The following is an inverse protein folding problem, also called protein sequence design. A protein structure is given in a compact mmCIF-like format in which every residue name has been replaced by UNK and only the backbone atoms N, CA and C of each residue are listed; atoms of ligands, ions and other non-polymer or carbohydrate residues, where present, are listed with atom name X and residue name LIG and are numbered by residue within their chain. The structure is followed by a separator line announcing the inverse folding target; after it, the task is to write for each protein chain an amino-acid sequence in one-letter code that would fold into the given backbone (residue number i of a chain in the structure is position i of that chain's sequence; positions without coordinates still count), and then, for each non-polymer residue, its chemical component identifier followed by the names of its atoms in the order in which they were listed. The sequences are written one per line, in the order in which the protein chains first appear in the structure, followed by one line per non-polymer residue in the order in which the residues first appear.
data_IF_263529360697
#
_entry.id   IF_263529360697
#
_cell.length_a   1.000
_cell.length_b   1.000
_cell.length_c   1.000
_cell.angle_alpha   90.00
_cell.angle_beta   90.00
_cell.angle_gamma   90.00
#
_symmetry.space_group_name_H-M   'P 1'
#
loop_
_entity.id
_entity.type
_entity.pdbx_description
1 polymer ?
#
# COMPACT_ATOMS: atom_id res chain seq x y z
N UNK A 1 28.11 43.96 -2.31
CA UNK A 1 26.60 44.14 -3.10
C UNK A 1 26.52 43.13 -4.45
N UNK A 2 27.75 42.76 -4.86
CA UNK A 2 27.40 42.23 -5.68
C UNK A 2 27.38 40.15 -5.45
N UNK A 3 27.72 39.93 -4.06
CA UNK A 3 27.69 38.50 -3.49
C UNK A 3 26.10 38.32 -2.85
N UNK A 4 25.44 39.18 -2.70
CA UNK A 4 24.08 38.82 -2.37
C UNK A 4 22.63 38.55 -3.07
N UNK A 5 23.54 38.64 -4.64
CA UNK A 5 22.27 37.94 -5.67
C UNK A 5 22.44 36.38 -5.87
N UNK A 6 23.66 35.81 -5.76
CA UNK A 6 24.50 34.49 -6.00
C UNK A 6 23.45 33.43 -4.85
N UNK A 7 23.16 34.01 -4.01
CA UNK A 7 22.40 32.98 -2.83
C UNK A 7 21.07 33.02 -2.98
N UNK A 8 20.64 33.65 -3.42
CA UNK A 8 18.47 33.63 -3.29
C UNK A 8 18.46 32.80 -4.38
N UNK A 9 19.16 32.03 -5.28
CA UNK A 9 18.93 31.14 -6.75
C UNK A 9 19.18 30.00 -5.78
N UNK A 10 19.68 29.70 -4.86
CA UNK A 10 19.94 27.78 -4.53
C UNK A 10 18.29 27.86 -3.83
N UNK A 11 17.57 28.56 -3.08
CA UNK A 11 16.55 28.19 -2.22
C UNK A 11 15.34 27.80 -3.15
N UNK A 12 14.81 27.27 -4.27
CA UNK A 12 13.98 26.79 -5.01
C UNK A 12 14.02 25.68 -5.17
N UNK A 13 14.87 24.95 -4.94
CA UNK A 13 14.61 23.34 -5.41
C UNK A 13 14.06 22.39 -4.64
N UNK A 14 13.27 22.65 -3.57
CA UNK A 14 12.92 22.11 -2.49
C UNK A 14 11.72 21.71 -2.86
N UNK A 15 11.42 21.03 -4.04
CA UNK A 15 10.49 20.54 -4.97
C UNK A 15 9.84 19.15 -3.72
N UNK A 16 8.52 19.37 -3.10
CA UNK A 16 7.69 18.26 -2.49
C UNK A 16 8.21 16.69 -2.63
N UNK A 17 8.71 15.89 -2.45
CA UNK A 17 8.63 14.30 -2.77
C UNK A 17 7.45 14.05 -1.93
N UNK A 18 6.23 13.77 -2.87
CA UNK A 18 5.26 12.82 -2.03
C UNK A 18 5.85 11.92 -2.06
N UNK A 19 6.46 10.95 -1.34
CA UNK A 19 6.11 9.63 -1.37
C UNK A 19 4.66 9.02 -1.34
N UNK A 20 4.56 8.26 -2.47
CA UNK A 20 3.64 7.18 -2.23
C UNK A 20 3.48 6.51 -0.85
N UNK A 21 2.74 6.94 0.10
CA UNK A 21 2.59 5.65 1.34
C UNK A 21 2.19 4.59 0.68
N UNK A 22 3.12 3.16 -0.13
CA UNK A 22 3.14 1.79 -0.56
C UNK A 22 1.86 1.74 0.89
N UNK A 23 0.95 1.18 0.66
CA UNK A 23 0.36 0.76 1.56
C UNK A 23 0.87 -0.26 2.46
N UNK A 24 1.19 -0.09 3.94
CA UNK A 24 1.52 -0.89 4.61
C UNK A 24 1.45 -2.41 4.51
N UNK A 25 2.28 -3.20 3.83
CA UNK A 25 1.30 -4.32 3.82
C UNK A 25 1.36 -5.40 4.84
N UNK A 26 0.65 -5.65 4.95
CA UNK A 26 -0.32 -6.44 6.14
C UNK A 26 -0.29 -8.31 5.76
N UNK A 27 0.57 -8.96 6.86
CA UNK A 27 0.87 -10.24 6.60
C UNK A 27 -0.34 -10.85 7.06
N UNK A 28 -0.71 -12.19 6.49
CA UNK A 28 -1.50 -13.10 6.52
C UNK A 28 -1.16 -13.83 7.92
N UNK A 29 -1.71 -14.28 9.13
CA UNK A 29 -0.83 -15.01 9.68
C UNK A 29 -1.58 -16.19 10.28
N UNK A 30 -1.27 -17.27 10.75
CA UNK A 30 -1.72 -18.07 11.62
C UNK A 30 -2.64 -18.51 12.92
N UNK A 31 -3.61 -18.76 12.89
CA UNK A 31 -4.83 -18.87 12.49
C UNK A 31 -5.46 -18.44 11.14
N UNK A 32 -5.33 -18.62 9.78
CA UNK A 32 -6.57 -18.04 9.18
C UNK A 32 -7.59 -17.93 9.18
N UNK A 33 -8.48 -16.98 9.41
CA UNK A 33 -10.39 -16.74 9.00
C UNK A 33 -11.22 -17.77 8.37
N UNK A 34 -11.67 -18.41 9.22
CA UNK A 34 -12.59 -19.31 8.58
C UNK A 34 -13.83 -18.83 8.35
N UNK A 35 -14.30 -17.54 8.94
CA UNK A 35 -16.04 -16.96 8.50
C UNK A 35 -15.47 -15.55 8.85
N UNK A 36 -16.00 -14.77 7.55
CA UNK A 36 -15.68 -13.57 7.46
C UNK A 36 -17.08 -12.79 7.45
N UNK A 37 -17.30 -11.19 7.52
CA UNK A 37 -18.36 -10.68 7.94
C UNK A 37 -18.68 -9.92 6.23
N UNK A 38 -20.08 -9.56 6.20
CA UNK A 38 -20.22 -9.20 4.60
C UNK A 38 -20.00 -7.95 4.73
N UNK A 39 -18.21 -7.37 5.05
CA UNK A 39 -18.04 -5.87 5.21
C UNK A 39 -17.50 -5.93 3.55
N UNK A 40 -17.93 -4.97 2.44
CA UNK A 40 -17.06 -4.06 1.73
C UNK A 40 -15.95 -3.32 1.37
N UNK A 41 -14.53 -3.58 2.13
CA UNK A 41 -13.79 -2.69 2.40
C UNK A 41 -12.26 -3.20 1.23
N UNK A 42 -12.37 -3.02 0.09
CA UNK A 42 -11.56 -3.84 -0.30
C UNK A 42 -10.03 -3.97 -0.41
N UNK A 43 -9.52 -4.98 -0.43
CA UNK A 43 -8.16 -4.97 -0.17
C UNK A 43 -7.24 -5.85 -1.26
N UNK A 44 -6.43 -5.61 -1.92
CA UNK A 44 -5.22 -6.23 -3.10
C UNK A 44 -4.35 -6.66 -1.72
N UNK A 45 -4.23 -8.14 -2.28
CA UNK A 45 -3.59 -8.83 -1.85
C UNK A 45 -2.50 -9.66 -2.60
N UNK A 46 -1.05 -9.72 -2.31
CA UNK A 46 -0.26 -10.31 -2.82
C UNK A 46 0.01 -12.41 -2.38
N UNK A 47 -0.06 -12.84 -3.73
CA UNK A 47 -0.34 -14.25 -3.88
C UNK A 47 0.97 -14.80 -3.53
N UNK A 48 1.22 -15.97 -2.41
CA UNK A 48 1.87 -16.70 -2.52
C UNK A 48 2.83 -17.23 -3.63
N UNK A 49 2.33 -17.53 -4.80
CA UNK A 49 2.90 -18.07 -6.07
C UNK A 49 3.28 -16.51 -6.73
N UNK A 50 3.26 -15.18 -6.22
CA UNK A 50 3.78 -14.46 -6.92
C UNK A 50 2.07 -13.59 -7.54
N UNK A 51 1.95 -12.38 -7.69
CA UNK A 51 0.74 -11.64 -8.79
C UNK A 51 -0.16 -11.11 -7.76
N UNK A 52 -0.71 -10.26 -7.60
CA UNK A 52 -1.60 -9.56 -6.94
C UNK A 52 -3.42 -9.74 -7.21
N UNK A 53 -4.44 -9.79 -6.44
CA UNK A 53 -5.68 -9.69 -6.57
C UNK A 53 -6.42 -9.02 -5.67
N UNK A 54 -7.73 -8.57 -6.11
CA UNK A 54 -8.36 -7.63 -5.51
C UNK A 54 -9.26 -8.92 -4.66
N UNK A 55 -9.43 -8.56 -3.18
CA UNK A 55 -10.67 -9.34 -2.33
C UNK A 55 -11.37 -8.28 -1.45
N UNK A 56 -12.89 -8.55 -1.66
CA UNK A 56 -13.81 -8.04 -1.05
C UNK A 56 -13.52 -7.27 0.60
N UNK A 57 -12.12 -7.84 1.24
CA UNK A 57 -12.25 -7.58 2.61
C UNK A 57 -10.53 -7.88 3.08
N UNK A 58 -10.23 -7.27 4.00
CA UNK A 58 -8.97 -7.88 4.34
C UNK A 58 -9.21 -9.67 5.09
N UNK A 59 -10.09 -9.83 5.72
CA UNK A 59 -10.75 -10.72 5.91
C UNK A 59 -11.09 -11.91 4.81
N UNK A 60 -11.36 -11.65 3.98
CA UNK A 60 -11.42 -12.51 2.65
C UNK A 60 -9.96 -12.63 2.01
N UNK A 61 -9.09 -11.95 1.93
CA UNK A 61 -8.11 -11.68 1.40
C UNK A 61 -7.30 -13.14 2.32
N UNK A 62 -7.01 -12.87 4.15
CA UNK A 62 -6.26 -13.37 4.31
C UNK A 62 -7.38 -14.87 4.70
N UNK A 63 -8.40 -15.05 4.49
CA UNK A 63 -9.07 -16.26 4.57
C UNK A 63 -8.50 -17.06 3.41
N UNK A 64 -7.96 -16.55 2.24
CA UNK A 64 -7.52 -17.90 1.13
C UNK A 64 -6.09 -18.11 1.81
N UNK A 65 -5.61 -19.49 2.04
CA UNK A 65 -4.38 -19.84 1.69
C UNK A 65 -3.46 -19.34 0.78
N UNK A 66 -3.82 -19.26 -0.29
CA UNK A 66 -2.54 -18.92 -1.22
C UNK A 66 -2.16 -17.04 -1.31
N UNK A 67 -2.85 -16.63 -0.36
CA UNK A 67 -2.30 -15.38 0.64
C UNK A 67 -1.35 -15.22 1.22
N UNK A 68 -0.46 -14.56 0.69
CA UNK A 68 0.66 -14.54 1.58
C UNK A 68 0.46 -13.12 2.22
N UNK A 69 -0.50 -11.89 2.13
CA UNK A 69 -0.43 -10.56 2.86
C UNK A 69 -1.48 -9.52 1.50
N UNK A 70 -1.86 -8.51 2.03
CA UNK A 70 -2.51 -7.48 1.53
C UNK A 70 -2.39 -6.54 2.17
N UNK A 71 -2.66 -5.18 0.86
CA UNK A 71 -2.46 -3.42 1.16
C UNK A 71 -4.15 -3.35 1.26
N UNK A 72 -4.34 -2.72 2.43
CA UNK A 72 -6.12 -1.82 2.50
C UNK A 72 -6.54 -0.84 0.93
N UNK A 73 -7.80 -1.35 0.58
CA UNK A 73 -7.73 -0.65 -1.13
C UNK A 73 -7.64 -1.37 -2.18
N UNK A 74 -8.39 -1.20 -3.21
CA UNK A 74 -8.39 -1.98 -4.24
C UNK A 74 -6.94 -1.99 -4.96
N UNK A 75 -6.65 -3.02 -5.99
CA UNK A 75 -5.36 -3.00 -6.50
C UNK A 75 -5.26 -2.01 -7.56
N UNK A 76 -3.86 -1.46 -7.90
CA UNK A 76 -3.85 -0.96 -8.79
C UNK A 76 -3.86 -1.32 -10.29
N UNK A 77 -4.61 -0.15 -11.18
CA UNK A 77 -5.28 -0.36 -12.45
C UNK A 77 -3.57 -0.45 -13.74
#
# INVERSE_FOLDING_TARGET
MRSVCGVAALLLLSACATQPELGEMTQCTEPRPQVCTMEYAPACANLTAGGQKEYASPCNACADDAVAGYVTGPCPE
#
